data_IF_144854086456
#
_entry.id   IF_144854086456
#
_cell.length_a   1.000
_cell.length_b   1.000
_cell.length_c   1.000
_cell.angle_alpha   90.00
_cell.angle_beta   90.00
_cell.angle_gamma   90.00
#
_symmetry.space_group_name_H-M   'P 1'
#
loop_
_entity.id
_entity.type
_entity.pdbx_description
1 polymer ?
#
# COMPACT_ATOMS: atom_id res chain seq x y z
N UNK A 1 -6.54 4.79 11.30
CA UNK A 1 -6.64 5.99 12.51
C UNK A 1 -5.80 7.07 12.00
N UNK A 2 -6.53 8.41 12.48
CA UNK A 2 -5.43 9.48 12.37
C UNK A 2 -5.95 10.41 12.96
N UNK A 3 -5.32 11.43 14.16
CA UNK A 3 -4.87 12.09 15.08
C UNK A 3 -4.40 13.07 14.10
N UNK A 4 -5.03 14.30 14.35
CA UNK A 4 -4.72 15.91 14.32
C UNK A 4 -3.61 16.40 15.43
N UNK A 5 -3.10 16.70 14.89
CA UNK A 5 -1.78 17.50 16.13
C UNK A 5 -1.93 18.75 16.35
N UNK A 6 -2.42 19.10 15.11
CA UNK A 6 -2.95 20.92 14.99
C UNK A 6 -4.02 20.88 13.55
N UNK A 7 -4.20 22.17 12.96
CA UNK A 7 -4.89 22.70 12.03
C UNK A 7 -4.54 22.12 10.57
N UNK A 8 -2.88 21.99 10.45
CA UNK A 8 -2.18 21.55 9.32
C UNK A 8 -2.18 20.02 9.67
N UNK A 9 -1.28 19.58 10.82
CA UNK A 9 -0.70 18.33 10.99
C UNK A 9 -1.62 17.57 11.43
N UNK A 10 -1.09 16.23 10.51
CA UNK A 10 -1.62 14.98 10.78
C UNK A 10 -1.34 13.89 11.15
N UNK A 11 -1.02 12.77 11.81
CA UNK A 11 -0.36 11.48 11.93
C UNK A 11 -1.03 10.34 12.29
N UNK A 12 -0.72 9.31 11.36
CA UNK A 12 -2.13 8.27 11.54
C UNK A 12 -1.33 6.84 11.76
N UNK A 13 -2.24 5.88 11.73
CA UNK A 13 -2.15 4.47 11.73
C UNK A 13 -2.63 3.65 11.05
N UNK A 14 -2.38 2.60 10.27
CA UNK A 14 -2.78 2.00 8.95
C UNK A 14 -2.38 0.45 8.85
N UNK A 15 -3.42 -0.27 8.65
CA UNK A 15 -3.03 -1.65 8.60
C UNK A 15 -4.15 -2.09 7.62
N UNK A 16 -4.06 -3.24 7.23
CA UNK A 16 -4.91 -3.92 5.96
C UNK A 16 -4.83 -5.28 5.40
N UNK A 17 -5.63 -5.73 4.67
CA UNK A 17 -4.85 -6.81 3.98
C UNK A 17 -5.39 -6.98 2.54
N UNK A 18 -5.09 -7.06 1.58
CA UNK A 18 -5.75 -7.32 0.17
C UNK A 18 -5.69 -8.37 -0.51
N UNK A 19 -6.69 -8.72 -0.89
CA UNK A 19 -6.73 -10.36 -1.81
C UNK A 19 -6.86 -10.12 -2.86
N UNK A 20 -6.05 -10.09 -4.10
CA UNK A 20 -5.99 -10.53 -5.44
C UNK A 20 -5.88 -11.98 -6.13
N UNK A 21 -6.96 -12.22 -7.05
CA UNK A 21 -6.67 -13.21 -7.72
C UNK A 21 -6.01 -12.71 -9.18
N UNK A 22 -4.76 -13.22 -9.46
CA UNK A 22 -3.99 -12.90 -10.33
C UNK A 22 -4.04 -13.91 -11.69
N UNK A 23 -3.96 -14.99 -11.69
CA UNK A 23 -4.70 -15.53 -12.86
C UNK A 23 -3.38 -15.21 -14.06
N UNK A 24 -2.43 -15.41 -13.30
CA UNK A 24 -1.47 -14.88 -14.66
C UNK A 24 0.11 -15.34 -14.25
N UNK A 25 0.95 -15.97 -15.13
CA UNK A 25 2.52 -16.46 -15.11
C UNK A 25 2.33 -17.80 -13.66
N UNK A 26 0.93 -18.80 -13.90
CA UNK A 26 1.39 -19.92 -12.98
C UNK A 26 1.13 -19.62 -11.48
N UNK A 27 0.19 -17.91 -11.33
CA UNK A 27 0.27 -17.77 -9.73
C UNK A 27 -1.22 -17.41 -9.80
N UNK A 28 -2.09 -18.01 -9.10
CA UNK A 28 -3.35 -18.02 -9.19
C UNK A 28 -3.81 -16.98 -7.79
N UNK A 29 -3.19 -16.53 -7.05
CA UNK A 29 -3.54 -15.73 -5.56
C UNK A 29 -2.89 -15.09 -4.93
N UNK A 30 -2.55 -13.70 -5.22
CA UNK A 30 -1.87 -13.03 -4.00
C UNK A 30 -2.50 -12.46 -2.91
N UNK A 31 -1.91 -12.16 -1.69
CA UNK A 31 -2.31 -12.18 -0.39
C UNK A 31 -1.46 -10.82 0.13
N UNK A 32 -1.48 -9.49 -0.17
CA UNK A 32 -0.71 -8.53 0.71
C UNK A 32 -1.56 -8.55 2.35
N UNK A 33 -0.86 -8.10 3.20
CA UNK A 33 -0.88 -7.60 4.73
C UNK A 33 0.64 -6.39 5.00
N UNK A 34 -0.33 -5.75 5.40
CA UNK A 34 0.42 -4.26 5.70
C UNK A 34 0.36 -3.88 6.78
N UNK A 35 1.16 -2.97 7.63
CA UNK A 35 0.96 -1.86 8.67
C UNK A 35 2.64 -0.89 8.47
N UNK A 36 1.70 0.20 9.22
CA UNK A 36 2.05 1.50 8.45
C UNK A 36 1.64 2.97 9.61
N UNK A 37 2.70 3.74 9.33
CA UNK A 37 2.38 5.18 9.74
C UNK A 37 2.12 6.05 8.83
N UNK A 38 1.50 7.23 8.79
CA UNK A 38 1.49 8.11 8.23
C UNK A 38 1.68 9.40 8.93
N UNK A 39 2.40 10.35 8.18
CA UNK A 39 2.11 11.79 8.65
C UNK A 39 1.70 12.56 7.29
N UNK A 40 0.49 13.74 7.37
CA UNK A 40 0.25 14.19 6.52
C UNK A 40 0.09 16.32 7.03
N UNK A 41 0.69 16.46 5.74
CA UNK A 41 0.29 18.35 5.87
C UNK A 41 -0.37 18.67 4.59
N UNK A 42 -1.56 19.75 5.67
CA UNK A 42 -2.21 20.50 4.48
C UNK A 42 -2.13 21.83 5.10
N UNK A 43 -1.94 22.37 3.43
CA UNK A 43 -1.81 23.41 3.10
C UNK A 43 -2.59 24.85 3.88
N UNK A 44 -4.11 24.13 4.49
CA UNK A 44 -5.21 25.14 4.82
C UNK A 44 -5.38 24.73 5.98
N UNK A 45 -6.15 23.68 5.59
CA UNK A 45 -6.33 23.38 7.22
C UNK A 45 -6.93 21.35 6.78
N UNK A 46 -6.71 20.34 7.97
CA UNK A 46 -6.83 19.22 7.42
C UNK A 46 -8.24 18.76 7.57
N UNK A 47 -9.13 19.94 8.10
CA UNK A 47 -10.95 19.53 7.83
C UNK A 47 -11.56 20.81 6.87
N UNK A 48 -10.56 21.00 5.55
CA UNK A 48 -11.29 21.86 4.90
C UNK A 48 -10.60 21.66 3.68
N UNK A 49 -11.49 22.07 2.35
CA UNK A 49 -10.59 21.71 0.99
C UNK A 49 -9.23 21.78 1.24
N UNK A 50 -8.33 21.41 0.66
CA UNK A 50 -6.67 22.01 0.47
C UNK A 50 -6.23 20.73 -0.04
N UNK A 51 -4.88 21.30 -0.39
CA UNK A 51 -3.87 20.91 -1.17
C UNK A 51 -2.75 19.92 0.09
N UNK A 52 -2.45 18.85 0.07
CA UNK A 52 -1.87 18.24 1.02
C UNK A 52 -0.50 17.29 0.18
N UNK A 53 0.47 17.43 1.48
CA UNK A 53 1.56 16.36 1.17
C UNK A 53 1.72 15.37 2.31
N UNK A 54 2.00 14.23 2.00
CA UNK A 54 1.88 13.21 2.98
C UNK A 54 3.02 11.85 2.77
N UNK A 55 3.10 11.28 3.85
CA UNK A 55 4.51 10.68 3.61
C UNK A 55 3.41 9.35 4.80
N UNK A 56 3.89 8.20 3.99
CA UNK A 56 3.53 6.79 4.13
C UNK A 56 4.52 5.85 4.43
N UNK A 57 4.64 5.39 5.68
CA UNK A 57 6.24 4.78 6.07
C UNK A 57 5.59 2.99 6.39
N UNK A 58 5.76 1.80 5.96
CA UNK A 58 5.13 0.57 6.40
C UNK A 58 5.92 -0.69 6.37
N UNK A 59 5.50 -1.28 6.80
CA UNK A 59 6.22 -3.11 6.42
C UNK A 59 4.82 -3.83 6.19
N UNK A 60 4.97 -4.81 5.42
CA UNK A 60 4.24 -5.76 5.00
C UNK A 60 4.41 -7.03 4.67
N UNK A 61 3.66 -8.34 4.55
CA UNK A 61 4.01 -9.33 3.89
C UNK A 61 3.29 -9.58 2.58
N UNK A 62 3.74 -10.36 1.43
CA UNK A 62 2.80 -10.98 0.47
C UNK A 62 3.29 -12.31 0.62
N UNK A 63 1.91 -12.97 0.20
CA UNK A 63 2.01 -14.69 -0.31
C UNK A 63 1.27 -14.42 -1.08
N UNK A 64 2.12 -15.01 -2.27
CA UNK A 64 1.44 -15.72 -3.52
C UNK A 64 1.79 -17.44 -3.25
N UNK A 65 0.15 -17.86 -3.67
CA UNK A 65 0.19 -19.04 -4.01
C UNK A 65 0.21 -19.38 -5.88
N UNK A 66 0.79 -20.39 -6.03
CA UNK A 66 0.45 -20.65 -7.70
C UNK A 66 -0.06 -21.95 -7.86
N UNK A 67 -0.78 -22.54 -9.45
CA UNK A 67 -1.66 -23.19 -9.81
C UNK A 67 -1.21 -24.84 -9.12
N UNK A 68 -0.13 -25.24 -8.67
CA UNK A 68 0.02 -26.35 -8.03
C UNK A 68 -0.26 -26.15 -6.60
N UNK A 69 -0.54 -25.10 -5.80
CA UNK A 69 -1.02 -24.92 -4.89
C UNK A 69 0.25 -24.81 -3.71
N UNK A 70 2.17 -24.39 -4.35
CA UNK A 70 2.74 -24.00 -3.52
C UNK A 70 2.58 -22.73 -3.25
N UNK A 71 3.68 -22.11 -2.12
CA UNK A 71 3.22 -20.79 -1.69
C UNK A 71 4.38 -19.84 -1.15
N UNK A 72 4.60 -18.73 -2.08
CA UNK A 72 5.83 -17.96 -1.32
C UNK A 72 5.36 -16.87 -1.04
N UNK A 73 6.22 -16.57 0.72
CA UNK A 73 5.90 -15.13 1.12
C UNK A 73 7.13 -14.30 1.21
N UNK A 74 7.28 -13.44 0.88
CA UNK A 74 7.73 -11.93 0.36
C UNK A 74 7.64 -10.96 2.10
N UNK A 75 8.39 -10.22 2.51
CA UNK A 75 8.20 -9.15 3.20
C UNK A 75 9.19 -8.25 2.87
N UNK A 76 8.88 -7.18 3.46
CA UNK A 76 9.41 -5.85 2.74
C UNK A 76 8.62 -4.82 3.74
N UNK A 77 9.08 -3.28 3.48
CA UNK A 77 9.27 -2.27 4.02
C UNK A 77 9.15 -1.07 2.82
N UNK A 78 8.07 -0.33 3.04
CA UNK A 78 7.59 0.54 2.04
C UNK A 78 7.77 1.98 2.76
N UNK A 79 8.38 3.33 1.60
CA UNK A 79 7.66 4.58 1.85
C UNK A 79 7.28 5.11 0.61
N UNK A 80 6.10 6.18 1.19
CA UNK A 80 5.67 6.71 -0.31
C UNK A 80 5.38 8.25 0.40
N UNK A 81 5.76 8.98 -0.58
CA UNK A 81 5.51 10.46 -0.46
C UNK A 81 4.02 10.74 -1.33
N UNK A 82 3.13 11.27 -1.12
CA UNK A 82 2.38 11.86 -1.81
C UNK A 82 1.84 13.19 -1.83
N UNK A 83 1.54 13.73 -3.01
CA UNK A 83 0.54 14.86 -2.74
C UNK A 83 -0.47 14.66 -3.72
N UNK A 84 -1.53 15.53 -3.21
CA UNK A 84 -2.88 15.66 -3.74
C UNK A 84 -3.86 16.60 -3.04
N UNK A 85 -4.83 16.31 -3.18
CA UNK A 85 -6.38 17.18 -2.89
C UNK A 85 -7.33 16.63 -2.24
N UNK A 86 -7.63 17.54 -0.81
CA UNK A 86 -8.39 16.76 -0.41
C UNK A 86 -10.05 17.99 -0.22
N UNK A 87 -11.20 17.08 -0.40
CA UNK A 87 -12.34 17.45 -0.29
C UNK A 87 -12.95 17.19 1.21
N UNK A 88 -13.74 18.11 2.02
CA UNK A 88 -14.34 18.39 2.92
C UNK A 88 -15.67 18.44 3.14
N UNK A 89 -16.81 17.64 2.87
CA UNK A 89 -17.99 18.11 2.97
C UNK A 89 -19.06 17.96 4.54
N UNK A 90 -20.07 19.16 4.61
CA UNK A 90 -21.11 19.26 5.77
C UNK A 90 -21.16 17.86 6.35
N UNK A 91 -20.99 16.85 5.88
CA UNK A 91 -21.67 15.83 6.44
C UNK A 91 -20.80 14.83 6.92
N UNK A 92 -19.58 15.51 7.26
CA UNK A 92 -17.85 15.11 8.03
C UNK A 92 -17.39 13.65 7.10
N UNK A 93 -17.86 13.68 5.84
CA UNK A 93 -17.31 12.84 5.02
C UNK A 93 -16.11 13.68 4.48
N UNK A 94 -15.10 13.23 4.01
CA UNK A 94 -13.87 13.71 3.49
C UNK A 94 -13.57 12.77 2.19
N UNK A 95 -13.07 12.94 1.04
CA UNK A 95 -12.63 12.70 -0.12
C UNK A 95 -11.02 13.03 -0.58
N UNK A 96 -9.96 12.40 0.05
CA UNK A 96 -8.85 12.99 -0.71
C UNK A 96 -8.21 12.06 -1.71
N UNK A 97 -7.84 13.03 -3.00
CA UNK A 97 -6.84 12.07 -4.10
C UNK A 97 -5.64 12.36 -3.87
N UNK A 98 -4.68 11.64 -4.48
CA UNK A 98 -3.39 11.54 -4.70
C UNK A 98 -2.46 11.09 -5.33
N UNK A 99 -1.26 11.56 -5.99
CA UNK A 99 -0.48 10.71 -6.53
C UNK A 99 0.78 11.43 -5.69
N UNK A 100 1.90 10.11 -5.74
CA UNK A 100 3.55 10.17 -5.67
C UNK A 100 4.07 8.83 -5.63
N UNK A 101 5.61 9.47 -5.76
CA UNK A 101 6.49 8.01 -5.88
C UNK A 101 6.46 7.24 -4.56
N UNK A 102 6.66 5.71 -4.70
CA UNK A 102 6.57 4.76 -3.81
C UNK A 102 8.00 4.27 -3.76
N UNK A 103 8.57 3.91 -2.36
CA UNK A 103 10.27 3.29 -2.45
C UNK A 103 9.80 2.27 -1.66
N UNK A 104 10.61 1.38 -1.53
CA UNK A 104 10.71 -0.15 -0.81
C UNK A 104 11.55 -1.30 -1.30
N UNK A 105 11.70 -2.07 -0.24
CA UNK A 105 12.18 -3.39 -0.86
C UNK A 105 11.66 -4.27 0.36
N UNK A 106 11.42 -5.18 -0.52
CA UNK A 106 11.30 -7.01 -0.40
C UNK A 106 12.21 -7.58 0.04
N UNK A 107 12.07 -9.20 0.64
CA UNK A 107 12.88 -10.07 0.63
C UNK A 107 12.35 -11.41 0.66
N UNK A 108 12.20 -12.74 0.04
CA UNK A 108 11.64 -13.56 0.25
C UNK A 108 11.80 -13.99 1.52
N UNK A 109 11.54 -14.57 2.42
CA UNK A 109 11.04 -15.20 3.21
C UNK A 109 10.76 -16.76 3.92
N UNK A 110 9.62 -17.26 3.08
CA UNK A 110 9.61 -18.47 2.99
C UNK A 110 9.18 -19.07 1.88
N UNK A 111 9.33 -20.44 1.78
CA UNK A 111 8.67 -20.92 0.35
C UNK A 111 8.19 -22.57 0.90
N UNK A 112 6.95 -22.74 0.55
CA UNK A 112 6.26 -24.00 0.58
C UNK A 112 5.66 -24.86 -0.60
N UNK A 113 6.98 -25.69 -0.30
CA UNK A 113 6.72 -26.32 -1.96
C UNK A 113 5.62 -27.60 -2.16
N UNK A 114 4.87 -27.34 -3.18
CA UNK A 114 3.91 -28.71 -3.63
C UNK A 114 4.41 -29.70 -4.22
N UNK A 115 5.21 -28.73 -5.44
CA UNK A 115 5.31 -29.70 -6.60
C UNK A 115 6.89 -29.48 -6.97
N UNK A 116 7.71 -29.51 -7.75
CA UNK A 116 9.03 -29.81 -8.23
C UNK A 116 9.08 -29.06 -9.42
N UNK A 117 7.91 -28.70 -10.06
CA UNK A 117 7.53 -27.42 -11.29
C UNK A 117 8.32 -25.82 -11.25
N UNK A 118 8.79 -25.58 -10.02
CA UNK A 118 9.85 -24.32 -10.32
C UNK A 118 9.59 -23.23 -10.05
N UNK A 119 7.81 -22.95 -9.89
CA UNK A 119 7.85 -21.35 -9.98
C UNK A 119 7.84 -20.59 -9.09
N UNK A 120 9.09 -20.84 -8.77
CA UNK A 120 9.67 -19.57 -7.96
C UNK A 120 10.32 -18.37 -8.94
N UNK A 121 10.61 -18.85 -9.54
CA UNK A 121 10.80 -17.84 -10.50
C UNK A 121 9.94 -16.59 -11.11
N UNK A 122 8.89 -17.30 -12.01
CA UNK A 122 7.73 -16.83 -11.71
C UNK A 122 6.90 -15.56 -10.97
N UNK A 123 7.37 -16.00 -9.50
CA UNK A 123 6.86 -15.52 -8.34
C UNK A 123 8.06 -14.25 -8.13
N UNK A 124 9.25 -14.54 -8.25
CA UNK A 124 10.13 -13.58 -8.16
C UNK A 124 10.09 -12.63 -8.88
N UNK A 125 9.60 -12.90 -10.15
CA UNK A 125 9.65 -11.77 -11.32
C UNK A 125 8.56 -10.80 -11.21
N UNK A 126 7.45 -11.39 -10.57
CA UNK A 126 6.26 -10.24 -10.69
C UNK A 126 6.70 -10.29 -9.10
N UNK A 127 7.79 -10.15 -8.23
CA UNK A 127 8.30 -9.86 -6.64
C UNK A 127 8.97 -8.64 -7.74
N UNK A 128 9.74 -8.78 -8.30
CA UNK A 128 10.59 -7.75 -8.80
C UNK A 128 9.45 -6.69 -9.76
N UNK A 129 8.83 -7.13 -10.23
CA UNK A 129 8.04 -5.92 -11.45
C UNK A 129 7.23 -5.34 -10.21
N UNK A 130 6.74 -5.89 -9.19
CA UNK A 130 6.16 -4.99 -7.89
C UNK A 130 6.96 -3.80 -7.63
N UNK A 131 8.35 -4.59 -7.19
CA UNK A 131 9.33 -3.82 -6.62
C UNK A 131 10.27 -2.59 -7.04
N UNK A 132 10.32 -2.88 -8.66
CA UNK A 132 11.11 -1.57 -9.68
C UNK A 132 9.67 -1.06 -10.38
N UNK A 133 8.83 -0.41 -9.69
CA UNK A 133 8.04 1.08 -10.61
C UNK A 133 8.53 1.82 -9.70
N UNK A 134 9.79 2.57 -9.61
CA UNK A 134 10.35 4.15 -9.70
C UNK A 134 9.28 4.94 -9.14
N UNK A 135 8.45 4.82 -10.53
CA UNK A 135 7.14 5.92 -10.43
C UNK A 135 5.69 5.21 -10.26
N UNK A 136 5.87 3.99 -8.98
CA UNK A 136 4.28 3.30 -8.97
C UNK A 136 3.63 5.18 -8.47
N UNK A 137 2.85 6.09 -9.34
CA UNK A 137 2.02 6.65 -9.23
C UNK A 137 0.40 5.63 -8.84
N UNK A 138 1.00 5.62 -7.97
CA UNK A 138 0.04 5.14 -6.96
C UNK A 138 -1.09 5.90 -6.83
N UNK A 139 -2.11 6.00 -7.62
CA UNK A 139 -3.39 6.80 -7.14
C UNK A 139 -3.89 6.40 -6.24
N UNK A 140 -3.95 7.41 -4.53
CA UNK A 140 -3.95 6.85 -3.52
C UNK A 140 -5.88 8.08 -3.67
N UNK A 141 -6.99 7.11 -3.42
CA UNK A 141 -8.35 7.46 -3.12
C UNK A 141 -8.68 7.36 -1.49
N UNK A 142 -8.48 7.83 -1.23
CA UNK A 142 -8.96 7.99 0.36
C UNK A 142 -10.26 8.31 0.59
N UNK A 143 -11.70 7.45 1.28
CA UNK A 143 -12.62 7.62 1.38
C UNK A 143 -12.91 8.09 3.39
N UNK A 144 -13.21 9.08 4.00
CA UNK A 144 -12.99 8.92 5.54
C UNK A 144 -14.01 9.45 5.91
N UNK A 145 -14.51 9.03 7.02
CA UNK A 145 -15.51 10.08 7.82
C UNK A 145 -14.85 10.54 9.25
N UNK A 146 -15.12 11.50 9.34
CA UNK A 146 -14.61 12.19 11.22
C UNK A 146 -15.68 12.07 11.64
N UNK A 147 -15.53 11.93 13.56
CA UNK A 147 -16.45 11.59 14.14
C UNK A 147 -16.02 13.12 15.56
#
# INVERSE_FOLDING_TARGET
LTYNLDKQNGVGFHFGQLSQEINENNIEKGVNSFIGFNYGYAFDCINCDSFFVGTLLGTGSSVFTTDDGSTYTYSGWGLSVVGGYGWYFDNDISVLLGIGPSFGSSSKESENLKSDKGYGKDVEDRVKKLRFQPISSMPLLLVGYSF
#
